data_IF_690567394891
#
_entry.id   IF_690567394891
#
_cell.length_a   1.000
_cell.length_b   1.000
_cell.length_c   1.000
_cell.angle_alpha   90.00
_cell.angle_beta   90.00
_cell.angle_gamma   90.00
#
_symmetry.space_group_name_H-M   'P 1'
#
loop_
_entity.id
_entity.type
_entity.pdbx_description
1 polymer ?
#
# COMPACT_ATOMS: atom_id res chain seq x y z
N UNK A 1 -21.19 -0.83 13.14
CA UNK A 1 -20.14 -1.72 12.20
C UNK A 1 -19.89 -0.09 11.33
N UNK A 2 -18.53 -0.58 11.13
CA UNK A 2 -18.13 -0.02 9.71
C UNK A 2 -17.86 1.72 9.44
N UNK A 3 -16.99 2.17 10.20
CA UNK A 3 -16.18 3.54 10.02
C UNK A 3 -15.38 3.08 9.50
N UNK A 4 -14.90 2.84 7.94
CA UNK A 4 -13.63 2.72 7.59
C UNK A 4 -13.35 2.10 5.97
N UNK A 5 -14.84 2.12 5.23
CA UNK A 5 -14.51 2.38 3.70
C UNK A 5 -14.15 4.03 2.86
N UNK A 6 -13.87 4.63 3.90
CA UNK A 6 -14.14 6.07 3.01
C UNK A 6 -12.77 6.01 1.56
N UNK A 7 -11.54 5.22 1.84
CA UNK A 7 -10.90 5.28 0.80
C UNK A 7 -9.98 3.64 0.91
N UNK A 8 -10.58 3.22 -0.98
CA UNK A 8 -9.76 1.81 -1.32
C UNK A 8 -8.25 2.10 -1.17
N UNK A 9 -7.35 2.90 -1.08
CA UNK A 9 -6.28 3.12 -1.65
C UNK A 9 -5.85 4.45 0.11
N UNK A 10 -5.01 3.95 0.08
CA UNK A 10 -3.80 5.11 1.02
C UNK A 10 -3.00 5.63 0.42
N UNK A 11 -2.39 6.66 0.32
CA UNK A 11 -1.21 6.98 -0.50
C UNK A 11 0.00 7.75 0.39
N UNK A 12 1.28 7.63 0.69
CA UNK A 12 2.10 8.01 1.26
C UNK A 12 3.72 8.40 0.19
N UNK A 13 3.28 10.10 0.27
CA UNK A 13 4.40 10.73 -0.26
C UNK A 13 6.14 10.11 -0.11
N UNK A 14 6.26 9.75 -1.29
CA UNK A 14 7.91 9.37 -0.46
C UNK A 14 8.57 10.55 -1.72
N UNK A 15 8.73 11.19 -2.79
CA UNK A 15 9.33 12.36 -3.18
C UNK A 15 8.40 13.22 -4.35
N UNK A 16 9.31 13.62 -5.21
CA UNK A 16 8.59 14.68 -6.42
C UNK A 16 8.25 13.76 -7.34
N UNK A 17 6.69 13.55 -7.22
CA UNK A 17 5.90 12.44 -8.32
C UNK A 17 5.89 10.92 -7.94
N UNK A 18 6.63 10.75 -6.75
CA UNK A 18 7.05 9.34 -6.46
C UNK A 18 6.18 8.90 -5.05
N UNK A 19 5.51 7.76 -4.79
CA UNK A 19 4.09 7.87 -3.94
C UNK A 19 4.13 6.29 -3.49
N UNK A 20 4.20 5.57 -2.43
CA UNK A 20 3.31 4.38 -2.15
C UNK A 20 2.15 4.18 -1.88
N UNK A 21 1.69 3.04 -2.53
CA UNK A 21 0.15 3.27 -2.68
C UNK A 21 -0.49 2.14 -1.64
N UNK A 22 -0.78 1.99 -0.59
CA UNK A 22 -1.63 0.88 -0.09
C UNK A 22 -3.18 0.59 -0.55
N UNK A 23 -3.38 -0.53 -0.49
CA UNK A 23 -4.15 -1.54 -0.86
C UNK A 23 -4.98 -1.62 0.42
N UNK A 24 -5.75 -0.90 0.86
CA UNK A 24 -6.79 -1.45 2.44
C UNK A 24 -7.28 -2.21 2.54
N UNK A 25 -7.90 -3.00 1.47
CA UNK A 25 -8.34 -4.48 1.24
C UNK A 25 -7.53 -5.21 1.26
N UNK A 26 -6.37 -5.47 0.70
CA UNK A 26 -5.21 -6.24 0.66
C UNK A 26 -4.36 -6.16 1.70
N UNK A 27 -4.18 -4.82 2.07
CA UNK A 27 -2.40 -4.40 2.52
C UNK A 27 -1.16 -4.38 1.87
N UNK A 28 -1.44 -4.96 0.45
CA UNK A 28 -0.36 -4.63 -0.64
C UNK A 28 0.46 -3.44 -1.16
N UNK A 29 1.11 -3.68 -0.40
CA UNK A 29 2.18 -1.79 -0.77
C UNK A 29 2.42 -1.95 -2.61
N UNK A 30 2.30 -0.79 -3.16
CA UNK A 30 2.99 -0.44 -4.49
C UNK A 30 3.86 0.86 -4.88
N UNK A 31 4.72 0.47 -5.32
CA UNK A 31 5.33 1.88 -5.36
C UNK A 31 5.03 2.64 -6.74
N UNK A 32 4.66 3.85 -7.04
CA UNK A 32 4.25 4.66 -8.08
C UNK A 32 4.76 5.89 -8.22
N UNK A 33 5.50 5.62 -9.40
CA UNK A 33 6.02 7.10 -10.22
C UNK A 33 5.30 7.88 -10.94
N UNK A 34 5.62 8.87 -11.82
CA UNK A 34 5.18 9.31 -12.97
C UNK A 34 4.20 8.49 -14.07
N UNK A 35 4.78 7.67 -13.98
CA UNK A 35 4.25 6.43 -15.09
C UNK A 35 4.41 5.38 -14.87
N UNK A 36 4.79 4.63 -14.09
CA UNK A 36 4.52 3.14 -13.85
C UNK A 36 3.89 3.07 -12.36
N UNK A 37 3.39 2.03 -12.11
CA UNK A 37 2.65 1.58 -10.67
C UNK A 37 3.27 -0.25 -10.67
N UNK A 38 4.36 -0.20 -9.67
CA UNK A 38 5.03 -1.60 -9.40
C UNK A 38 4.70 -2.10 -8.05
N UNK A 39 4.23 -3.61 -8.43
CA UNK A 39 3.77 -4.24 -6.76
C UNK A 39 5.73 -4.20 -5.64
N UNK A 40 5.11 -3.49 -4.62
CA UNK A 40 6.54 -4.20 -3.41
C UNK A 40 6.66 -5.61 -3.44
N UNK A 41 7.53 -5.88 -3.00
CA UNK A 41 7.82 -7.60 -2.87
C UNK A 41 8.33 -7.55 -2.02
N UNK A 42 8.51 -7.99 -1.00
CA UNK A 42 9.46 -8.41 0.16
C UNK A 42 10.73 -9.59 -0.14
N UNK A 43 11.66 -10.08 0.96
CA UNK A 43 12.68 -10.84 1.06
C UNK A 43 12.15 -12.39 0.02
N UNK A 44 11.26 -12.77 0.11
CA UNK A 44 10.46 -13.88 -0.31
C UNK A 44 9.94 -14.31 -1.92
N UNK A 45 9.81 -12.91 -2.24
CA UNK A 45 9.33 -12.33 -3.72
C UNK A 45 7.53 -12.27 -3.73
N UNK A 46 7.21 -11.89 -2.38
CA UNK A 46 5.97 -12.20 -2.23
C UNK A 46 5.78 -10.61 -1.94
N UNK A 47 4.34 -10.55 -2.46
CA UNK A 47 3.70 -8.73 -2.41
C UNK A 47 3.64 -8.42 -0.75
N UNK A 48 4.82 -7.08 -0.62
CA UNK A 48 4.75 -6.52 0.58
C UNK A 48 3.47 -6.06 0.85
N UNK A 49 3.71 -6.36 2.09
CA UNK A 49 1.97 -6.22 2.84
C UNK A 49 3.12 -4.94 3.76
N UNK A 50 1.87 -3.63 3.99
CA UNK A 50 1.92 -2.95 4.86
C UNK A 50 1.84 -3.11 6.32
N UNK A 51 2.75 -2.24 7.26
CA UNK A 51 2.84 -3.16 8.60
C UNK A 51 1.77 -2.18 9.28
N UNK A 52 1.42 -1.34 9.29
CA UNK A 52 0.16 -1.11 9.88
C UNK A 52 -1.45 -1.46 9.67
N UNK A 53 -1.54 -1.89 8.63
CA UNK A 53 -2.71 -2.67 7.80
C UNK A 53 -2.29 -4.26 8.41
N UNK A 54 -1.16 -5.21 8.72
CA UNK A 54 -1.02 -5.93 9.09
C UNK A 54 -1.21 -6.33 10.48
N UNK A 55 -0.91 -4.57 11.60
CA UNK A 55 -0.73 -5.21 13.05
C UNK A 55 -2.72 -4.52 13.33
N UNK A 56 -3.54 -3.71 12.31
CA UNK A 56 -5.09 -4.05 12.62
C UNK A 56 -5.99 -5.08 12.17
N UNK A 57 -5.10 -6.31 11.80
CA UNK A 57 -6.04 -7.35 11.07
C UNK A 57 -5.28 -8.71 11.50
N UNK A 58 -4.07 -8.80 12.37
CA UNK A 58 -4.20 -9.99 12.85
C UNK A 58 -4.39 -9.93 14.39
#
# INVERSE_FOLDING_TARGET
>A
MSQDMKYRFTYIKCGPGDQIIVDNETGIEYYKNRTHLIPLLDTNRKPKLNREWTEKHS
#
